data_IF_942744769725
#
_entry.id   IF_942744769725
#
_cell.length_a   1.000
_cell.length_b   1.000
_cell.length_c   1.000
_cell.angle_alpha   90.00
_cell.angle_beta   90.00
_cell.angle_gamma   90.00
#
_symmetry.space_group_name_H-M   'P 1'
#
loop_
_entity.id
_entity.type
_entity.pdbx_description
1 polymer ?
#
# COMPACT_ATOMS: atom_id res chain seq x y z
N UNK A 1 4.67 -14.51 3.15
CA UNK A 1 5.14 -13.42 2.61
C UNK A 1 6.73 -13.22 3.77
N UNK A 2 7.68 -12.67 2.98
CA UNK A 2 9.14 -12.89 3.24
C UNK A 2 9.71 -11.40 3.50
N UNK A 3 10.31 -11.08 4.16
CA UNK A 3 10.47 -9.60 4.60
C UNK A 3 12.39 -9.89 4.13
N UNK A 4 12.98 -9.62 2.42
CA UNK A 4 13.75 -9.86 2.34
C UNK A 4 15.30 -8.69 2.67
N UNK A 5 14.22 -7.10 2.82
CA UNK A 5 15.14 -6.09 3.53
C UNK A 5 15.27 -6.34 5.15
N UNK A 6 14.49 -6.81 5.83
CA UNK A 6 14.56 -7.13 7.22
C UNK A 6 15.68 -8.55 7.45
N UNK A 7 16.17 -9.60 6.76
CA UNK A 7 16.54 -10.60 6.54
C UNK A 7 18.32 -10.23 6.02
N UNK A 8 19.10 -8.55 5.64
CA UNK A 8 19.72 -8.08 5.59
C UNK A 8 19.88 -7.07 5.88
N UNK A 9 18.96 -6.82 7.14
CA UNK A 9 19.70 -5.47 8.18
C UNK A 9 19.31 -4.10 7.48
N UNK A 10 18.32 -4.06 6.37
CA UNK A 10 17.46 -2.97 5.91
C UNK A 10 16.89 -2.19 7.28
N UNK A 11 17.13 -1.16 7.00
CA UNK A 11 16.27 -0.09 7.95
C UNK A 11 15.22 1.18 7.69
N UNK A 12 15.46 1.64 6.14
CA UNK A 12 14.79 2.79 5.90
C UNK A 12 13.93 2.39 4.45
N UNK A 13 13.99 0.79 3.99
CA UNK A 13 12.96 0.36 2.80
C UNK A 13 12.58 -0.62 3.71
N UNK A 14 11.36 -1.14 3.22
CA UNK A 14 10.80 -2.37 3.04
C UNK A 14 10.83 -2.79 1.84
N UNK A 15 11.81 -4.41 1.41
CA UNK A 15 11.50 -4.99 0.17
C UNK A 15 11.20 -5.94 0.69
N UNK A 16 9.92 -6.31 -0.13
CA UNK A 16 8.87 -7.82 0.63
C UNK A 16 8.76 -8.64 -0.65
N UNK A 17 8.96 -9.84 -0.41
CA UNK A 17 8.24 -10.75 -1.30
C UNK A 17 7.02 -11.10 -0.82
N UNK A 18 5.79 -11.18 -1.76
CA UNK A 18 4.60 -11.51 -1.56
C UNK A 18 4.22 -12.42 -2.28
N UNK A 19 3.36 -13.23 -1.78
CA UNK A 19 2.32 -14.28 -2.45
C UNK A 19 1.12 -13.69 -2.17
N UNK A 20 0.31 -13.55 -3.30
CA UNK A 20 -1.11 -13.73 -2.59
C UNK A 20 -2.10 -14.72 -3.55
N UNK A 21 -2.68 -15.47 -2.91
CA UNK A 21 -3.17 -16.44 -3.82
C UNK A 21 -4.74 -16.42 -4.02
N UNK A 22 -5.13 -17.18 -5.05
CA UNK A 22 -6.48 -16.69 -6.00
C UNK A 22 -7.72 -16.38 -4.94
N UNK A 23 -8.68 -15.44 -5.15
CA UNK A 23 -9.42 -14.68 -4.08
C UNK A 23 -9.03 -13.97 -3.38
N UNK A 24 -7.55 -14.09 -3.25
CA UNK A 24 -6.88 -12.90 -2.00
C UNK A 24 -6.49 -11.53 -2.21
N UNK A 25 -6.50 -10.48 -1.35
CA UNK A 25 -6.11 -9.28 -1.67
C UNK A 25 -4.76 -8.82 -0.81
N UNK A 26 -3.66 -8.45 -1.46
CA UNK A 26 -1.99 -7.55 -1.05
C UNK A 26 -2.48 -6.85 0.47
N UNK A 27 -3.69 -6.27 0.51
CA UNK A 27 -4.01 -4.91 1.24
C UNK A 27 -5.15 -4.77 1.59
N UNK A 28 -5.59 -4.10 2.51
CA UNK A 28 -6.92 -2.84 2.49
C UNK A 28 -6.28 -1.99 1.25
N UNK A 29 -7.48 -1.22 0.56
CA UNK A 29 -7.13 -0.18 0.24
C UNK A 29 -7.02 1.02 0.87
N UNK A 30 -6.27 1.80 0.37
CA UNK A 30 -5.47 2.41 1.10
C UNK A 30 -4.50 3.47 0.57
N UNK A 31 -4.07 4.80 0.93
CA UNK A 31 -3.23 5.91 0.68
C UNK A 31 -2.17 6.04 1.34
N UNK A 32 -0.97 6.35 1.14
CA UNK A 32 -0.08 7.45 2.23
C UNK A 32 -0.03 8.31 1.93
N UNK A 33 0.27 8.81 3.31
CA UNK A 33 0.44 10.65 2.99
C UNK A 33 2.19 10.95 3.15
N UNK A 34 2.74 10.04 3.68
CA UNK A 34 4.29 10.83 3.94
C UNK A 34 5.35 9.31 3.21
N UNK A 35 5.03 7.81 3.21
CA UNK A 35 5.64 6.87 3.07
C UNK A 35 5.60 6.68 1.17
N UNK A 36 6.32 6.75 0.07
CA UNK A 36 6.05 6.13 -1.25
C UNK A 36 5.98 4.88 -1.04
N UNK A 37 5.08 4.16 -2.05
CA UNK A 37 5.04 3.07 -1.91
C UNK A 37 5.53 2.34 -3.70
N UNK A 38 5.82 1.01 -3.74
CA UNK A 38 6.29 0.32 -4.87
C UNK A 38 5.79 -0.96 -5.47
N UNK A 39 4.92 -1.56 -6.71
CA UNK A 39 4.94 -2.88 -6.78
C UNK A 39 5.73 -3.20 -7.76
N UNK A 40 6.43 -4.57 -8.34
CA UNK A 40 6.49 -5.25 -9.22
C UNK A 40 6.60 -6.89 -9.20
N UNK A 41 5.81 -7.13 -10.48
CA UNK A 41 5.13 -8.78 -10.53
C UNK A 41 5.95 -9.37 -11.10
N UNK A 42 6.48 -10.16 -10.23
CA UNK A 42 7.12 -11.42 -10.76
C UNK A 42 6.40 -12.70 -11.17
N UNK A 43 5.67 -12.93 -11.00
CA UNK A 43 4.68 -13.90 -11.84
C UNK A 43 3.31 -13.90 -11.44
N UNK A 44 2.25 -14.44 -12.19
CA UNK A 44 0.84 -14.56 -11.92
C UNK A 44 0.16 -13.47 -12.65
N UNK A 45 -1.07 -13.32 -12.48
CA UNK A 45 -1.82 -12.08 -12.71
C UNK A 45 -2.46 -11.52 -11.89
N UNK A 46 -2.91 -10.05 -11.60
CA UNK A 46 -3.68 -9.56 -10.55
C UNK A 46 -4.83 -8.35 -11.35
N UNK A 47 -5.38 -8.20 -10.18
CA UNK A 47 -6.07 -6.51 -10.84
C UNK A 47 -6.04 -5.39 -9.59
N UNK A 48 -5.16 -4.25 -10.19
CA UNK A 48 -4.76 -3.35 -9.58
C UNK A 48 -5.96 -2.38 -9.77
N UNK A 49 -6.64 -2.42 -8.24
CA UNK A 49 -7.57 -1.31 -7.96
C UNK A 49 -6.96 0.21 -7.61
N UNK A 50 -7.57 1.34 -8.27
CA UNK A 50 -6.68 2.83 -8.11
C UNK A 50 -7.41 3.93 -8.10
N UNK A 51 -8.01 4.32 -7.16
CA UNK A 51 -8.99 5.37 -7.28
C UNK A 51 -10.60 4.25 -7.49
N UNK A 52 -11.26 5.03 -8.76
CA UNK A 52 -12.31 4.66 -9.43
C UNK A 52 -12.00 3.87 -10.50
N UNK A 53 -10.64 3.53 -10.89
CA UNK A 53 -10.11 2.57 -12.21
C UNK A 53 -9.90 1.11 -11.67
N UNK A 54 -9.88 0.24 -12.28
CA UNK A 54 -9.05 -1.38 -12.16
C UNK A 54 -8.73 -1.31 -13.89
N UNK A 55 -7.44 -1.97 -13.34
CA UNK A 55 -6.22 -2.06 -14.29
C UNK A 55 -5.44 -3.81 -14.06
N UNK A 56 -5.49 -4.47 -15.38
CA UNK A 56 -4.75 -5.44 -15.46
C UNK A 56 -3.38 -5.46 -15.38
N UNK A 57 -2.72 -6.17 -14.34
CA UNK A 57 -1.55 -6.32 -14.08
C UNK A 57 -0.84 -7.84 -13.98
N UNK A 58 0.55 -8.06 -14.88
CA UNK A 58 0.76 -9.17 -15.28
C UNK A 58 2.40 -9.17 -15.16
N UNK A 59 3.20 -10.29 -15.23
CA UNK A 59 4.36 -10.30 -14.91
C UNK A 59 5.37 -9.00 -15.81
N UNK A 60 6.13 -8.16 -15.18
CA UNK A 60 7.12 -7.57 -15.27
C UNK A 60 6.44 -5.94 -15.43
N UNK A 61 4.89 -6.02 -15.25
CA UNK A 61 4.49 -4.54 -14.81
C UNK A 61 5.12 -4.01 -13.36
N UNK A 62 5.23 -2.46 -13.66
CA UNK A 62 5.69 -1.33 -12.18
C UNK A 62 4.80 -1.00 -11.96
N UNK A 63 4.12 -0.56 -10.88
CA UNK A 63 3.34 1.02 -10.19
C UNK A 63 3.82 1.28 -9.23
N UNK A 64 4.01 2.50 -8.81
CA UNK A 64 4.37 3.43 -7.84
C UNK A 64 3.62 4.35 -7.49
N UNK A 65 3.32 4.50 -6.25
CA UNK A 65 2.32 5.46 -5.71
C UNK A 65 3.10 6.21 -4.87
N UNK A 66 3.76 7.68 -5.31
CA UNK A 66 3.93 9.03 -4.74
C UNK A 66 3.35 9.35 -3.82
N UNK A 67 3.47 10.23 -2.45
CA UNK A 67 2.62 10.44 -1.65
C UNK A 67 1.56 11.08 -2.07
N UNK A 68 0.09 10.83 -1.07
CA UNK A 68 -1.18 11.28 -2.05
C UNK A 68 -1.51 11.45 -3.07
N UNK A 69 -0.44 10.59 -4.11
CA UNK A 69 -1.07 10.32 -5.64
C UNK A 69 -2.68 9.61 -5.99
N UNK A 70 -2.48 8.58 -5.06
CA UNK A 70 -3.48 7.63 -5.17
C UNK A 70 -3.86 6.14 -4.34
N UNK A 71 -5.15 6.28 -3.29
CA UNK A 71 -5.45 4.89 -2.92
C UNK A 71 -5.21 3.84 -3.90
N UNK A 72 -5.51 2.55 -3.36
CA UNK A 72 -4.84 1.16 -4.22
C UNK A 72 -5.09 0.17 -3.02
N UNK A 73 -5.39 -1.17 -4.09
CA UNK A 73 -5.35 -2.33 -3.87
C UNK A 73 -5.01 -3.00 -4.63
N UNK A 74 -4.47 -4.52 -4.77
CA UNK A 74 -4.15 -5.40 -5.62
C UNK A 74 -4.98 -6.90 -5.21
N UNK A 75 -5.95 -7.44 -5.86
CA UNK A 75 -6.33 -8.43 -5.84
C UNK A 75 -6.04 -9.59 -6.94
N UNK A 76 -6.09 -11.16 -6.55
CA UNK A 76 -5.52 -12.06 -7.58
C UNK A 76 -6.91 -12.73 -7.58
N UNK A 77 -8.01 -12.05 -8.43
CA UNK A 77 -8.70 -12.71 -9.37
C UNK A 77 -8.37 -13.81 -10.10
N UNK A 78 -7.29 -14.63 -10.02
CA UNK A 78 -6.69 -15.18 -11.59
C UNK A 78 -6.77 -16.87 -11.20
N UNK A 79 -5.96 -17.81 -11.51
CA UNK A 79 -6.19 -19.33 -10.95
C UNK A 79 -4.79 -19.63 -10.36
N UNK A 80 -3.85 -18.91 -10.37
CA UNK A 80 -2.31 -18.88 -10.09
C UNK A 80 -1.68 -18.25 -8.80
N UNK A 81 -1.21 -18.07 -7.98
CA UNK A 81 -0.28 -17.70 -6.89
C UNK A 81 -0.10 -16.39 -7.82
N UNK A 82 -0.04 -15.02 -7.41
CA UNK A 82 0.72 -13.50 -7.70
C UNK A 82 1.78 -13.46 -6.74
N UNK A 83 2.76 -13.33 -7.54
CA UNK A 83 4.23 -12.98 -6.86
C UNK A 83 4.79 -11.96 -6.97
N UNK A 84 4.78 -10.48 -5.90
CA UNK A 84 5.20 -9.75 -6.22
C UNK A 84 6.68 -9.26 -5.29
N UNK A 85 7.14 -7.92 -6.12
CA UNK A 85 8.06 -7.62 -4.81
C UNK A 85 7.36 -6.45 -4.50
N UNK A 86 7.19 -5.50 -2.96
CA UNK A 86 6.71 -4.54 -2.53
C UNK A 86 7.83 -4.22 -1.82
N UNK A 87 7.62 -2.51 -2.17
CA UNK A 87 8.90 -1.92 -2.22
C UNK A 87 8.80 -0.63 -1.84
N UNK A 88 8.85 -0.30 -0.37
CA UNK A 88 8.02 0.90 0.41
C UNK A 88 9.21 1.35 1.30
N UNK A 89 8.89 2.70 1.51
CA UNK A 89 9.78 3.84 2.45
C UNK A 89 9.77 3.16 4.15
N UNK A 90 10.23 3.20 5.44
CA UNK A 90 9.85 3.06 6.94
C UNK A 90 10.15 4.34 6.96
N UNK A 91 9.46 5.18 7.36
CA UNK A 91 9.51 6.37 8.16
C UNK A 91 9.17 6.36 9.63
N UNK A 92 9.91 7.08 10.62
CA UNK A 92 9.28 6.82 11.99
C UNK A 92 7.32 7.41 11.91
N UNK A 93 6.70 8.16 11.38
CA UNK A 93 5.90 8.99 11.14
C UNK A 93 5.30 8.15 9.62
N UNK A 94 3.57 8.42 9.49
CA UNK A 94 3.04 8.43 8.95
C UNK A 94 1.37 8.89 9.24
N UNK A 95 0.72 9.14 7.62
CA UNK A 95 -0.39 8.82 8.02
C UNK A 95 -1.19 7.89 6.87
N UNK A 96 -2.08 7.05 7.31
CA UNK A 96 -2.99 6.45 6.23
C UNK A 96 -3.96 6.40 6.11
N UNK A 97 -4.53 6.65 4.82
CA UNK A 97 -6.28 6.55 4.80
C UNK A 97 -6.29 5.17 4.45
N UNK A 98 -7.31 4.69 4.98
CA UNK A 98 -8.31 3.25 4.58
C UNK A 98 -10.04 3.97 4.27
N UNK A 99 -10.01 4.28 2.94
CA UNK A 99 -11.46 5.29 2.51
C UNK A 99 -12.12 3.37 2.39
N UNK A 100 -12.60 2.63 2.02
CA UNK A 100 -13.46 1.84 2.55
C UNK A 100 -13.97 1.62 3.82
N UNK A 101 -13.30 2.24 4.61
CA UNK A 101 -13.30 1.50 5.83
C UNK A 101 -13.60 2.91 7.19
N UNK A 102 -13.97 4.13 6.43
CA UNK A 102 -13.41 5.43 6.78
C UNK A 102 -12.42 5.04 7.88
N UNK A 103 -11.44 5.15 7.90
CA UNK A 103 -10.45 5.60 8.53
C UNK A 103 -9.41 6.24 8.63
N UNK A 104 -8.64 6.68 9.05
CA UNK A 104 -7.48 7.59 9.42
C UNK A 104 -6.32 6.26 9.91
N UNK A 105 -5.34 6.29 9.89
CA UNK A 105 -3.91 6.25 10.68
C UNK A 105 -3.14 6.94 11.08
N UNK A 106 -2.80 7.32 12.23
CA UNK A 106 -1.89 8.10 12.27
C UNK A 106 -0.94 7.08 12.96
N UNK A 107 0.56 6.84 12.72
CA UNK A 107 2.07 6.06 12.49
C UNK A 107 3.17 7.59 13.42
N UNK A 108 2.88 6.97 14.67
CA UNK A 108 4.01 8.32 14.79
C UNK A 108 4.93 7.50 16.14
N UNK A 109 6.23 6.92 15.61
CA UNK A 109 7.27 6.51 16.22
C UNK A 109 7.07 5.32 17.00
N UNK A 110 5.83 4.40 16.58
CA UNK A 110 5.73 3.26 17.72
C UNK A 110 4.14 3.85 18.25
N UNK A 111 3.93 4.67 18.36
CA UNK A 111 2.33 5.22 18.65
C UNK A 111 1.70 4.67 17.19
N UNK A 112 0.08 4.16 17.62
CA UNK A 112 -0.45 3.53 16.53
C UNK A 112 -1.81 4.40 16.97
N UNK A 113 -2.44 5.21 16.19
CA UNK A 113 -3.60 6.05 16.66
C UNK A 113 -4.73 5.54 15.02
N UNK A 114 -5.67 5.05 15.16
CA UNK A 114 -6.31 4.50 14.32
C UNK A 114 -8.31 5.43 14.67
N UNK A 115 -8.06 6.33 13.90
CA UNK A 115 -9.68 6.72 14.51
C UNK A 115 -10.40 6.90 13.11
N UNK A 116 -12.21 6.70 13.27
CA UNK A 116 -12.91 7.42 12.60
C UNK A 116 -12.75 8.41 11.60
N UNK A 117 -12.43 8.43 10.33
CA UNK A 117 -12.82 9.66 9.72
C UNK A 117 -14.19 10.87 10.08
N UNK A 118 -15.01 10.13 10.69
CA UNK A 118 -16.00 10.86 11.08
C UNK A 118 -15.78 11.68 12.23
N UNK A 119 -14.87 11.35 13.09
CA UNK A 119 -14.55 11.74 14.24
C UNK A 119 -13.28 13.18 14.28
N UNK A 120 -12.94 13.49 13.00
CA UNK A 120 -11.59 14.21 12.50
C UNK A 120 -12.12 15.45 12.36
N UNK A 121 -11.95 16.46 13.04
CA UNK A 121 -11.98 17.72 12.81
C UNK A 121 -11.00 18.43 12.08
N UNK A 122 -11.39 18.59 11.09
CA UNK A 122 -10.03 19.01 9.79
C UNK A 122 -10.08 20.77 10.31
N UNK A 123 -8.97 21.34 11.14
CA UNK A 123 -9.43 22.55 11.56
C UNK A 123 -8.84 23.44 10.18
N UNK A 124 -6.88 22.74 9.21
CA UNK A 124 -6.58 23.50 8.53
C UNK A 124 -6.11 22.24 7.18
N UNK A 125 -6.57 22.73 6.24
CA UNK A 125 -5.78 21.67 5.01
C UNK A 125 -4.88 22.32 4.34
N UNK A 126 -3.97 21.99 3.77
CA UNK A 126 -2.72 22.49 2.88
C UNK A 126 -3.39 22.26 1.68
N UNK A 127 -3.47 23.32 0.61
CA UNK A 127 -3.84 23.41 -0.25
C UNK A 127 -2.00 22.96 -1.51
N UNK A 128 -2.51 21.96 -1.63
CA UNK A 128 -1.35 20.99 -2.86
C UNK A 128 -1.59 22.24 -3.77
N UNK A 129 -0.25 23.10 -3.53
CA UNK A 129 0.29 23.37 -5.16
C UNK A 129 1.67 22.62 -5.95
#
# INVERSE_FOLDING_TARGET
NKSLGDAVGLRHMGIHLIHIEPGQESTEYHLHHYEEEAVYVLSGKGTLTMENDQYPIAPGDFVGFPCHAAAHSISNDGTETLVCLVIGQRLDQDVADYPNQHKRLYRNNGEWNLVDMADIRVLRESTQE
#
